data_IF_867531729130
#
_entry.id   IF_867531729130
#
_cell.length_a   1.000
_cell.length_b   1.000
_cell.length_c   1.000
_cell.angle_alpha   90.00
_cell.angle_beta   90.00
_cell.angle_gamma   90.00
#
_symmetry.space_group_name_H-M   'P 1'
#
loop_
_entity.id
_entity.type
_entity.pdbx_description
1 polymer ?
#
# COMPACT_ATOMS: atom_id res chain seq x y z
N UNK A 1 -21.28 -3.48 -5.30
CA UNK A 1 -21.32 -2.39 -4.41
C UNK A 1 -21.12 -3.59 -3.29
N UNK A 2 -22.46 -3.98 -2.84
CA UNK A 2 -22.54 -5.64 -1.62
C UNK A 2 -21.92 -6.77 -1.80
N UNK A 3 -21.35 -6.83 -2.45
CA UNK A 3 -20.00 -8.07 -2.93
C UNK A 3 -18.95 -7.59 -2.60
N UNK A 4 -18.56 -6.48 -2.95
CA UNK A 4 -17.01 -5.56 -2.26
C UNK A 4 -16.90 -4.96 -0.81
N UNK A 5 -18.37 -5.02 -0.20
CA UNK A 5 -18.71 -4.90 1.46
C UNK A 5 -18.55 -6.24 1.63
N UNK A 6 -19.13 -7.01 1.46
CA UNK A 6 -18.64 -8.43 1.68
C UNK A 6 -17.71 -9.09 1.98
N UNK A 7 -16.53 -8.90 0.79
CA UNK A 7 -15.29 -9.19 1.20
C UNK A 7 -14.84 -8.30 1.60
N UNK A 8 -14.84 -7.31 2.25
CA UNK A 8 -14.09 -6.25 3.32
C UNK A 8 -14.18 -6.55 4.65
N UNK A 9 -15.31 -6.55 4.54
CA UNK A 9 -16.16 -7.34 6.18
C UNK A 9 -15.43 -8.87 6.53
N UNK A 10 -15.48 -9.90 5.25
CA UNK A 10 -14.91 -11.21 5.62
C UNK A 10 -13.41 -11.07 6.27
N UNK A 11 -12.63 -10.23 5.43
CA UNK A 11 -11.70 -10.20 5.28
C UNK A 11 -11.00 -9.15 6.97
N UNK A 12 -12.41 -9.18 7.56
CA UNK A 12 -11.92 -8.31 8.62
C UNK A 12 -12.72 -8.84 9.99
N UNK A 13 -12.88 -9.57 10.18
CA UNK A 13 -13.79 -10.36 10.69
C UNK A 13 -12.88 -10.55 12.11
N UNK A 14 -11.48 -10.89 12.11
CA UNK A 14 -10.69 -11.31 13.21
C UNK A 14 -10.59 -9.76 14.18
N UNK A 15 -10.80 -8.77 13.34
CA UNK A 15 -11.14 -7.58 14.51
C UNK A 15 -12.30 -7.45 15.33
N UNK A 16 -13.14 -7.89 15.33
CA UNK A 16 -14.76 -8.23 16.09
C UNK A 16 -14.38 -8.89 17.49
N UNK A 17 -12.95 -9.14 17.82
CA UNK A 17 -12.24 -9.68 19.01
C UNK A 17 -11.90 -8.64 19.75
N UNK A 18 -12.37 -9.09 21.23
CA UNK A 18 -12.54 -7.57 22.06
C UNK A 18 -11.23 -7.33 22.25
N UNK A 19 -9.48 -7.30 21.96
CA UNK A 19 -8.37 -6.85 21.83
C UNK A 19 -7.75 -6.98 20.56
N UNK A 20 -6.82 -6.02 20.92
CA UNK A 20 -5.77 -6.46 19.45
C UNK A 20 -4.67 -8.26 20.03
N UNK A 21 -4.91 -9.01 18.80
CA UNK A 21 -3.84 -10.02 19.11
C UNK A 21 -2.50 -9.78 18.95
N UNK A 22 -1.79 -10.57 19.71
CA UNK A 22 -0.06 -10.39 20.02
C UNK A 22 0.54 -10.73 18.75
N UNK A 23 0.74 -9.32 17.67
CA UNK A 23 1.37 -9.79 16.48
C UNK A 23 3.36 -9.15 17.02
N UNK A 24 3.67 -10.18 15.77
CA UNK A 24 5.37 -9.59 16.31
C UNK A 24 5.98 -8.26 15.92
N UNK A 25 5.27 -7.58 15.49
CA UNK A 25 5.44 -5.97 14.79
C UNK A 25 4.72 -4.93 15.95
N UNK A 26 3.33 -6.00 16.18
CA UNK A 26 2.41 -5.11 16.34
C UNK A 26 2.93 -3.52 17.90
N UNK A 27 3.31 -4.14 18.95
CA UNK A 27 4.18 -2.85 19.77
C UNK A 27 4.97 -1.92 18.98
N UNK A 28 5.57 -2.35 17.98
CA UNK A 28 6.41 -1.36 17.02
C UNK A 28 5.82 -0.38 16.27
N UNK A 29 4.44 -0.79 15.97
CA UNK A 29 3.50 -0.43 15.07
C UNK A 29 2.82 0.90 15.61
N UNK A 30 2.38 0.23 16.56
CA UNK A 30 1.43 1.13 17.58
C UNK A 30 2.13 1.86 18.37
N UNK A 31 3.33 1.98 18.39
CA UNK A 31 4.23 2.93 19.00
C UNK A 31 4.66 4.04 18.06
N UNK A 32 4.54 3.75 16.62
CA UNK A 32 4.90 4.76 15.69
C UNK A 32 3.33 5.56 15.60
N UNK A 33 2.23 4.95 15.64
CA UNK A 33 1.21 5.60 15.74
C UNK A 33 0.71 6.47 16.77
N UNK A 34 1.13 6.48 17.75
CA UNK A 34 1.54 7.27 18.97
C UNK A 34 2.17 8.57 19.19
N UNK A 35 3.31 7.24 18.46
CA UNK A 35 4.37 8.89 18.11
C UNK A 35 3.92 10.57 16.95
N UNK A 36 3.81 9.89 16.15
CA UNK A 36 2.38 10.30 15.29
C UNK A 36 1.59 11.59 15.69
N UNK A 37 0.48 10.76 16.45
CA UNK A 37 -0.33 11.62 17.13
C UNK A 37 0.22 12.98 18.18
N UNK A 38 1.03 12.19 18.92
CA UNK A 38 2.00 13.28 20.02
C UNK A 38 2.80 14.24 19.08
N UNK A 39 3.17 13.72 18.10
CA UNK A 39 3.83 15.00 17.27
C UNK A 39 2.91 15.88 16.62
N UNK A 40 1.77 15.43 15.97
CA UNK A 40 0.55 16.44 16.22
C UNK A 40 0.10 17.62 17.27
N UNK A 41 0.03 16.85 18.06
CA UNK A 41 -0.81 17.38 19.01
C UNK A 41 0.33 18.29 19.56
N UNK A 42 1.56 18.08 19.63
CA UNK A 42 2.38 18.81 20.43
C UNK A 42 2.94 20.50 19.62
N UNK A 43 2.46 20.30 18.54
CA UNK A 43 3.15 20.98 17.52
C UNK A 43 3.94 20.63 16.52
N UNK A 44 4.77 19.83 16.63
CA UNK A 44 5.30 19.11 15.43
C UNK A 44 5.57 18.91 14.49
N UNK A 45 5.32 20.52 13.52
CA UNK A 45 4.48 20.35 12.37
C UNK A 45 5.49 19.89 11.38
N UNK A 46 6.32 19.61 11.90
CA UNK A 46 7.40 18.65 10.21
C UNK A 46 6.81 17.51 9.80
N UNK A 47 5.09 17.44 8.93
CA UNK A 47 5.48 16.11 8.26
C UNK A 47 6.16 16.15 7.36
N UNK A 48 6.66 14.69 7.51
CA UNK A 48 6.15 13.73 8.53
C UNK A 48 7.14 14.08 9.40
N UNK A 49 6.13 13.73 10.55
CA UNK A 49 7.09 13.38 12.10
C UNK A 49 8.23 12.83 11.84
N UNK A 50 9.54 13.57 11.65
CA UNK A 50 10.86 13.14 11.86
C UNK A 50 11.52 12.09 12.98
N UNK A 51 11.07 13.05 14.27
CA UNK A 51 11.98 12.31 15.47
C UNK A 51 10.41 12.37 16.50
N UNK A 52 10.24 11.03 17.18
CA UNK A 52 9.58 11.00 18.21
C UNK A 52 10.23 10.89 19.62
N UNK A 53 10.17 11.58 21.07
CA UNK A 53 10.58 11.64 22.05
C UNK A 53 10.02 10.42 23.03
N UNK A 54 8.81 9.36 21.96
CA UNK A 54 8.37 8.42 22.59
C UNK A 54 8.99 7.23 22.79
N UNK A 55 10.37 7.36 21.75
CA UNK A 55 11.42 6.14 21.97
C UNK A 55 12.80 6.42 22.48
N UNK A 56 13.17 5.57 22.99
CA UNK A 56 14.80 5.43 23.48
C UNK A 56 14.29 6.63 24.83
N UNK A 57 13.33 6.01 25.69
CA UNK A 57 13.29 6.80 27.21
C UNK A 57 13.77 8.34 26.61
N UNK A 58 12.73 8.90 26.07
CA UNK A 58 12.90 10.28 25.56
C UNK A 58 14.48 11.06 24.79
N UNK A 59 14.91 10.28 24.39
CA UNK A 59 16.38 10.59 23.46
C UNK A 59 15.49 10.66 22.28
N UNK A 60 14.48 9.95 21.40
CA UNK A 60 14.18 9.98 19.84
C UNK A 60 14.61 8.91 19.72
N UNK A 61 13.52 8.42 18.22
CA UNK A 61 14.30 7.33 16.98
C UNK A 61 13.74 7.98 15.84
N UNK A 62 14.50 7.78 14.68
CA UNK A 62 14.12 8.92 13.69
C UNK A 62 13.57 7.93 12.81
N UNK A 63 12.59 6.97 13.31
CA UNK A 63 11.97 5.98 12.28
C UNK A 63 10.91 6.28 10.95
N UNK A 64 10.67 7.33 10.92
CA UNK A 64 10.06 8.37 9.41
C UNK A 64 11.12 8.16 8.65
N UNK A 65 12.48 8.50 8.66
CA UNK A 65 13.32 8.66 7.82
C UNK A 65 13.79 7.34 7.46
N UNK A 66 13.49 5.81 7.83
CA UNK A 66 13.53 4.75 7.55
C UNK A 66 12.69 3.92 7.11
N UNK A 67 11.73 4.77 7.30
CA UNK A 67 10.08 3.76 6.89
C UNK A 67 9.24 4.66 6.64
N UNK A 68 8.26 4.16 5.69
CA UNK A 68 6.76 5.27 5.58
C UNK A 68 5.78 5.22 5.82
N UNK A 69 5.67 6.48 6.52
CA UNK A 69 4.18 6.39 7.39
C UNK A 69 3.00 7.12 7.00
N UNK A 70 3.00 7.76 5.71
CA UNK A 70 1.83 8.10 5.10
C UNK A 70 0.39 7.55 5.35
N UNK A 71 0.48 6.23 5.24
CA UNK A 71 -0.64 5.74 5.40
C UNK A 71 -1.01 5.60 7.88
N UNK A 72 0.04 5.48 8.00
CA UNK A 72 -0.14 5.63 9.47
C UNK A 72 -0.90 7.31 9.58
N UNK A 73 -1.10 8.14 9.60
CA UNK A 73 -1.19 9.13 9.78
C UNK A 73 -2.93 9.12 9.63
N UNK A 74 -3.88 8.01 9.03
CA UNK A 74 -5.15 7.71 9.45
C UNK A 74 -5.13 7.24 10.79
N UNK A 75 -4.64 6.16 11.39
CA UNK A 75 -4.72 5.74 12.76
C UNK A 75 -4.60 6.94 13.92
N UNK A 76 -3.32 7.55 13.31
CA UNK A 76 -3.08 8.68 14.09
C UNK A 76 -4.23 10.19 14.16
N UNK A 77 -4.52 10.67 13.46
CA UNK A 77 -5.53 11.19 12.90
C UNK A 77 -6.79 10.38 13.87
N UNK A 78 -7.14 9.30 13.81
CA UNK A 78 -8.19 8.83 14.96
C UNK A 78 -7.58 8.67 15.99
N UNK A 79 -6.71 8.65 16.85
CA UNK A 79 -6.09 8.42 18.08
C UNK A 79 -6.31 10.37 18.51
N UNK A 80 -6.01 11.47 18.16
CA UNK A 80 -6.53 12.66 18.17
C UNK A 80 -7.93 13.00 18.20
N UNK A 81 -8.99 12.25 18.03
CA UNK A 81 -10.24 11.99 17.52
C UNK A 81 -10.83 11.55 19.13
N UNK A 82 -10.15 10.88 19.91
CA UNK A 82 -10.30 10.47 20.91
C UNK A 82 -10.44 9.00 21.10
N UNK A 83 -10.11 8.07 20.14
CA UNK A 83 -10.81 6.71 19.87
C UNK A 83 -9.06 5.98 21.17
N UNK A 84 -9.31 5.32 21.54
CA UNK A 84 -8.08 4.48 21.91
C UNK A 84 -7.08 4.10 20.76
N UNK A 85 -5.78 3.57 21.22
CA UNK A 85 -5.14 3.42 20.22
C UNK A 85 -5.42 1.56 19.51
N UNK A 86 -5.92 0.65 20.46
CA UNK A 86 -6.48 -0.38 20.20
C UNK A 86 -7.49 -0.24 19.22
N UNK A 87 -8.63 1.01 18.86
CA UNK A 87 -9.70 1.35 18.19
C UNK A 87 -9.54 1.99 17.09
N UNK A 88 -8.06 2.96 17.28
CA UNK A 88 -7.68 3.21 15.95
C UNK A 88 -6.75 2.28 15.10
N UNK A 89 -6.52 1.36 15.46
CA UNK A 89 -5.48 0.27 15.00
C UNK A 89 -6.31 -0.51 14.25
N UNK A 90 -7.87 -0.92 15.01
CA UNK A 90 -8.58 -1.77 14.28
C UNK A 90 -9.30 -1.15 13.16
N UNK A 91 -9.74 0.42 12.92
CA UNK A 91 -10.09 1.37 12.20
C UNK A 91 -8.92 1.37 11.00
N UNK A 92 -8.00 1.39 10.98
CA UNK A 92 -6.60 1.51 10.29
C UNK A 92 -7.02 0.25 9.24
N UNK A 93 -6.94 -1.13 10.19
CA UNK A 93 -6.61 -2.47 9.45
C UNK A 93 -8.31 -2.72 8.64
N UNK A 94 -9.26 -2.07 9.14
CA UNK A 94 -10.24 -2.60 8.31
C UNK A 94 -10.29 -1.04 7.02
N UNK A 95 -9.87 0.19 7.44
CA UNK A 95 -9.91 0.68 5.78
C UNK A 95 -8.67 0.20 4.93
N UNK A 96 -7.92 -0.07 5.30
CA UNK A 96 -6.71 -1.00 4.59
C UNK A 96 -7.37 -2.34 3.74
N UNK A 97 -8.21 -2.96 4.41
CA UNK A 97 -8.80 -4.07 4.00
C UNK A 97 -9.91 -3.65 2.76
N UNK A 98 -11.22 -2.78 3.65
CA UNK A 98 -11.62 -2.28 2.21
C UNK A 98 -11.05 -1.62 0.99
N UNK A 99 -9.85 -0.52 1.52
CA UNK A 99 -9.22 -0.53 0.21
C UNK A 99 -8.40 -1.05 -0.59
N UNK A 100 -7.76 -2.19 -0.30
CA UNK A 100 -7.23 -2.91 -0.93
C UNK A 100 -8.03 -3.73 -1.63
N UNK A 101 -9.70 -4.28 -1.64
CA UNK A 101 -11.13 -4.99 -1.84
C UNK A 101 -11.20 -4.33 -3.27
N UNK A 102 -11.30 -2.73 -2.94
CA UNK A 102 -11.70 -1.49 -4.10
C UNK A 102 -10.73 -1.74 -4.87
N UNK A 103 -9.61 -1.50 -4.81
CA UNK A 103 -8.70 -1.09 -5.58
C UNK A 103 -8.12 -2.50 -6.11
N UNK A 104 -7.98 -3.67 -5.37
CA UNK A 104 -7.84 -4.67 -6.42
C UNK A 104 -9.14 -5.24 -7.27
N UNK A 105 -10.06 -4.95 -6.77
CA UNK A 105 -11.32 -5.35 -7.92
C UNK A 105 -11.67 -4.15 -9.07
N UNK A 106 -11.28 -2.94 -8.91
CA UNK A 106 -10.77 -1.57 -10.25
C UNK A 106 -10.04 -2.36 -10.67
N UNK A 107 -8.69 -3.13 -10.84
CA UNK A 107 -7.51 -3.32 -11.14
C UNK A 107 -7.58 -4.23 -12.08
N UNK A 108 -8.18 -5.72 -11.36
CA UNK A 108 -8.54 -7.00 -11.90
C UNK A 108 -9.98 -6.75 -13.27
N UNK A 109 -10.93 -5.69 -12.70
CA UNK A 109 -12.20 -5.79 -13.70
C UNK A 109 -11.24 -5.03 -15.00
N UNK A 110 -10.69 -3.98 -14.70
CA UNK A 110 -9.75 -3.03 -15.99
C UNK A 110 -8.88 -4.26 -17.07
N UNK A 111 -8.30 -5.18 -16.43
CA UNK A 111 -7.54 -6.83 -17.06
C UNK A 111 -8.80 -7.46 -17.48
N UNK A 112 -9.41 -8.16 -16.76
CA UNK A 112 -10.13 -8.98 -16.97
C UNK A 112 -11.96 -8.81 -17.85
N UNK A 113 -11.95 -8.01 -17.76
CA UNK A 113 -13.55 -7.16 -18.29
C UNK A 113 -14.67 -7.38 -17.82
N UNK A 114 -14.33 -8.63 -16.84
CA UNK A 114 -15.97 -9.25 -16.47
C UNK A 114 -15.71 -9.35 -14.91
N UNK A 115 -16.79 -8.46 -14.44
CA UNK A 115 -16.87 -8.08 -13.38
C UNK A 115 -16.89 -9.12 -12.50
N UNK A 116 -17.65 -10.60 -12.67
CA UNK A 116 -17.35 -12.25 -11.91
C UNK A 116 -15.88 -12.29 -11.56
N UNK A 117 -15.36 -12.75 -12.68
CA UNK A 117 -13.94 -12.58 -12.17
C UNK A 117 -13.05 -11.77 -11.72
N UNK A 118 -13.79 -10.54 -11.62
CA UNK A 118 -12.94 -9.77 -11.29
C UNK A 118 -13.20 -9.77 -9.32
N UNK A 119 -14.51 -10.13 -9.20
CA UNK A 119 -14.84 -10.19 -7.78
C UNK A 119 -14.06 -11.20 -6.77
N UNK A 120 -14.41 -12.52 -7.54
CA UNK A 120 -13.57 -13.75 -7.61
C UNK A 120 -12.18 -13.49 -7.44
N UNK A 121 -11.52 -12.99 -8.26
CA UNK A 121 -10.20 -12.77 -8.19
C UNK A 121 -9.41 -11.77 -6.88
N UNK A 122 -10.52 -10.63 -6.37
CA UNK A 122 -10.16 -9.72 -5.90
C UNK A 122 -10.20 -10.31 -4.13
N UNK A 123 -11.64 -11.26 -4.05
CA UNK A 123 -11.60 -12.11 -3.25
C UNK A 123 -10.38 -13.22 -2.68
N UNK A 124 -9.92 -13.68 -3.78
CA UNK A 124 -8.90 -14.45 -3.39
C UNK A 124 -7.47 -13.71 -3.24
N UNK A 125 -7.27 -12.51 -3.29
CA UNK A 125 -6.29 -11.51 -3.64
C UNK A 125 -6.43 -11.03 -1.67
N UNK A 126 -7.63 -10.40 -1.68
CA UNK A 126 -7.74 -9.62 -0.28
C UNK A 126 -7.69 -11.00 0.86
N UNK A 127 -8.00 -12.52 0.95
CA UNK A 127 -8.20 -13.26 1.33
C UNK A 127 -6.96 -14.22 1.47
N UNK A 128 -6.22 -13.76 0.33
CA UNK A 128 -4.47 -14.71 0.39
C UNK A 128 -4.06 -15.22 1.68
N UNK A 129 -3.49 -16.36 2.10
CA UNK A 129 -3.35 -17.18 3.45
C UNK A 129 -2.16 -15.78 3.81
N UNK A 130 -1.23 -15.67 3.00
CA UNK A 130 -0.10 -15.04 3.52
C UNK A 130 -0.33 -13.39 3.97
N UNK A 131 -1.24 -12.74 3.14
CA UNK A 131 -2.10 -11.67 3.52
C UNK A 131 -2.41 -11.71 5.03
N UNK A 132 -3.72 -12.65 5.09
CA UNK A 132 -4.05 -12.69 6.49
C UNK A 132 -3.20 -12.87 7.57
N UNK A 133 -2.11 -13.83 7.42
CA UNK A 133 -0.45 -13.84 8.61
C UNK A 133 -0.08 -12.26 8.61
N UNK A 134 0.38 -12.13 7.27
CA UNK A 134 0.66 -10.44 7.45
C UNK A 134 -0.30 -9.74 8.34
N UNK A 135 -1.66 -9.54 8.19
CA UNK A 135 -2.57 -8.93 8.83
C UNK A 135 -2.51 -8.91 10.20
N UNK A 136 -2.62 -10.26 10.66
CA UNK A 136 -3.64 -11.13 11.95
C UNK A 136 -2.46 -11.79 12.91
N UNK A 137 -1.59 -12.35 12.23
CA UNK A 137 -0.61 -12.78 13.04
C UNK A 137 1.01 -12.05 13.30
N UNK A 138 1.54 -11.68 12.14
CA UNK A 138 2.64 -10.86 11.99
C UNK A 138 2.62 -9.45 12.37
N UNK A 139 1.15 -8.48 12.53
CA UNK A 139 0.89 -7.24 12.11
C UNK A 139 2.40 -6.53 11.19
N UNK A 140 2.94 -7.09 10.39
CA UNK A 140 3.22 -6.25 9.57
C UNK A 140 2.55 -5.31 8.90
N UNK A 141 2.70 -4.15 9.24
CA UNK A 141 2.13 -3.15 8.67
C UNK A 141 2.26 -2.60 7.94
N UNK A 142 3.67 -2.35 7.23
CA UNK A 142 4.33 -1.71 6.16
C UNK A 142 3.62 -2.64 5.28
N UNK A 143 3.95 -3.67 5.31
CA UNK A 143 4.31 -4.87 4.28
C UNK A 143 2.17 -5.28 3.56
N UNK A 144 1.46 -5.42 4.71
CA UNK A 144 -0.28 -5.77 4.10
C UNK A 144 -0.38 -4.49 3.82
N UNK A 145 -0.38 -3.31 4.30
CA UNK A 145 -0.44 -1.82 3.44
C UNK A 145 0.16 -1.72 2.22
N UNK A 146 1.33 -2.07 1.70
CA UNK A 146 1.80 -2.40 0.49
C UNK A 146 1.37 -3.30 -0.23
N UNK A 147 1.07 -4.18 -0.37
CA UNK A 147 -0.14 -5.25 -0.85
C UNK A 147 -1.59 -4.63 -1.54
N UNK A 148 -1.83 -3.31 -0.81
CA UNK A 148 -3.43 -2.63 -1.25
C UNK A 148 -2.62 -1.78 -3.03
N UNK A 149 -1.17 -1.74 -3.27
CA UNK A 149 -0.82 -1.10 -4.63
C UNK A 149 -0.07 -2.32 -5.44
N UNK A 150 -0.12 -3.49 -4.62
CA UNK A 150 0.44 -4.66 -5.51
C UNK A 150 -0.35 -4.93 -7.22
N UNK A 151 -2.18 -4.30 -7.16
CA UNK A 151 -2.71 -4.58 -8.42
C UNK A 151 -3.01 -3.15 -9.37
N UNK A 152 -2.38 -1.97 -8.47
CA UNK A 152 -1.95 -1.13 -9.68
C UNK A 152 -0.90 -1.32 -10.78
N UNK A 153 -0.04 -1.27 -9.39
CA UNK A 153 1.15 -1.90 -10.29
C UNK A 153 0.71 -2.60 -11.33
N UNK A 154 0.68 -3.92 -11.27
CA UNK A 154 -0.07 -5.05 -11.80
C UNK A 154 -0.45 -4.78 -13.38
N UNK A 155 -1.62 -3.66 -13.02
CA UNK A 155 -2.80 -3.37 -14.08
C UNK A 155 -1.50 -2.62 -15.11
N UNK A 156 -0.74 -1.41 -14.46
CA UNK A 156 0.03 -0.58 -14.85
C UNK A 156 1.09 -1.46 -16.24
N UNK A 157 1.85 -2.28 -15.28
CA UNK A 157 2.35 -3.17 -16.30
C UNK A 157 1.56 -3.68 -17.21
N UNK A 158 0.90 -4.43 -16.87
CA UNK A 158 0.14 -5.16 -18.05
C UNK A 158 -0.51 -4.03 -19.51
N UNK A 159 -0.96 -2.87 -19.11
CA UNK A 159 -0.98 -1.93 -19.79
C UNK A 159 0.09 -1.90 -21.07
N UNK A 160 0.99 -1.22 -20.32
CA UNK A 160 2.24 -0.74 -20.19
C UNK A 160 2.82 -1.66 -22.10
N UNK A 161 2.25 -3.08 -21.71
CA UNK A 161 3.00 -3.89 -22.54
C UNK A 161 1.94 -4.63 -23.88
N UNK A 162 0.45 -4.22 -22.99
CA UNK A 162 -0.79 -4.83 -23.81
C UNK A 162 -0.90 -3.72 -25.10
N UNK A 163 -0.56 -2.20 -24.66
CA UNK A 163 -0.69 -0.90 -25.08
C UNK A 163 -0.17 -0.72 -26.40
N UNK A 164 1.17 -1.22 -26.38
CA UNK A 164 2.57 -0.62 -26.59
C UNK A 164 2.72 -0.54 -28.01
N UNK A 165 1.39 -0.65 -28.73
CA UNK A 165 1.29 -0.52 -30.47
C UNK A 165 0.34 0.85 -30.37
N UNK A 166 -0.08 1.72 -29.11
CA UNK A 166 -1.18 2.75 -29.34
C UNK A 166 -0.21 3.88 -29.07
N UNK A 167 -1.12 5.07 -30.04
CA UNK A 167 -0.42 6.27 -29.89
C UNK A 167 -0.15 7.03 -28.43
N UNK A 168 0.90 7.58 -28.15
CA UNK A 168 1.57 7.88 -27.31
C UNK A 168 0.45 8.93 -26.62
N UNK A 169 -0.07 9.60 -27.08
CA UNK A 169 -1.69 10.33 -26.22
C UNK A 169 -2.81 9.01 -24.87
N UNK A 170 -2.67 8.39 -25.68
CA UNK A 170 -3.52 7.20 -25.13
C UNK A 170 -2.51 6.52 -24.04
N UNK A 171 -1.39 6.15 -24.67
CA UNK A 171 0.10 5.32 -23.79
C UNK A 171 0.35 5.81 -22.35
N UNK A 172 0.95 7.38 -22.66
CA UNK A 172 1.08 8.05 -21.40
C UNK A 172 0.49 7.50 -20.06
N UNK A 173 -1.03 7.52 -20.42
CA UNK A 173 -1.55 7.37 -19.01
C UNK A 173 -1.34 6.73 -18.13
N UNK A 174 -0.46 5.60 -18.75
CA UNK A 174 0.08 4.31 -17.86
C UNK A 174 1.20 4.76 -16.99
N UNK A 175 1.65 5.88 -17.18
CA UNK A 175 3.14 6.29 -16.26
C UNK A 175 2.41 6.63 -14.96
N UNK A 176 1.59 7.61 -14.70
CA UNK A 176 1.13 8.34 -13.47
C UNK A 176 0.72 6.79 -12.74
N UNK A 177 -0.11 6.10 -13.18
CA UNK A 177 -0.67 4.64 -12.78
C UNK A 177 0.55 3.95 -12.13
N UNK A 178 1.47 3.69 -13.25
CA UNK A 178 2.48 3.06 -12.49
C UNK A 178 3.68 3.68 -11.05
N UNK A 179 3.45 5.32 -11.00
CA UNK A 179 4.12 6.10 -10.52
C UNK A 179 3.73 6.00 -9.49
N UNK A 180 2.09 6.25 -8.95
CA UNK A 180 1.03 6.08 -7.86
C UNK A 180 1.39 4.76 -7.19
N UNK A 181 1.07 3.47 -8.40
CA UNK A 181 1.56 2.42 -7.42
C UNK A 181 2.67 2.04 -6.56
N UNK A 182 3.96 2.66 -7.03
CA UNK A 182 5.52 2.50 -7.02
C UNK A 182 5.32 3.15 -5.44
N UNK A 183 5.06 4.70 -5.64
CA UNK A 183 4.98 5.79 -4.46
C UNK A 183 4.15 5.25 -3.25
N UNK A 184 3.33 4.49 -3.81
CA UNK A 184 2.13 3.30 -2.14
C UNK A 184 3.07 2.65 -1.79
N UNK A 185 3.83 1.72 -2.54
CA UNK A 185 4.86 0.65 -2.08
C UNK A 185 6.03 1.20 -1.11
N UNK A 186 6.62 2.15 -1.88
CA UNK A 186 7.65 2.97 -1.29
C UNK A 186 7.40 3.73 0.30
N UNK A 187 6.11 4.10 0.07
CA UNK A 187 5.73 5.08 1.27
C UNK A 187 5.15 3.66 2.50
N UNK A 188 5.10 3.17 2.38
CA UNK A 188 4.51 1.88 3.04
C UNK A 188 6.08 0.67 3.51
N UNK A 189 6.28 0.53 2.76
CA UNK A 189 7.25 -0.89 3.17
C UNK A 189 8.12 -0.99 2.46
N UNK A 190 9.89 -0.86 2.54
CA UNK A 190 11.14 -0.52 1.71
C UNK A 190 11.37 -1.95 1.05
N UNK A 191 11.54 -3.05 2.15
CA UNK A 191 11.78 -4.42 1.45
C UNK A 191 10.75 -4.74 0.62
N UNK A 192 9.52 -4.51 0.76
CA UNK A 192 8.54 -5.05 -0.55
C UNK A 192 8.67 -3.94 -2.09
N UNK A 193 9.14 -2.89 -1.82
CA UNK A 193 9.81 -1.96 -2.96
C UNK A 193 10.84 -2.44 -3.55
N UNK A 194 11.91 -3.51 -3.07
CA UNK A 194 12.70 -3.92 -3.43
C UNK A 194 13.01 -5.11 -4.21
N UNK A 195 11.57 -5.89 -3.65
CA UNK A 195 10.53 -7.18 -4.62
C UNK A 195 10.50 -6.89 -5.67
N UNK A 196 9.46 -5.90 -5.68
CA UNK A 196 8.55 -4.83 -6.95
C UNK A 196 9.60 -4.75 -7.94
N UNK A 197 10.96 -3.45 -7.84
CA UNK A 197 11.89 -3.59 -8.49
C UNK A 197 12.29 -5.11 -9.20
N UNK A 198 12.64 -5.42 -8.42
CA UNK A 198 13.28 -6.55 -8.71
C UNK A 198 12.38 -7.69 -9.52
N UNK A 199 11.14 -7.83 -9.44
CA UNK A 199 10.14 -8.51 -10.08
C UNK A 199 10.09 -7.59 -11.58
N UNK A 200 10.19 -6.28 -11.42
CA UNK A 200 9.86 -5.41 -12.56
C UNK A 200 11.10 -5.58 -13.53
N UNK A 201 12.30 -5.67 -12.98
CA UNK A 201 13.28 -6.01 -14.03
C UNK A 201 13.11 -7.08 -14.71
N UNK A 202 12.62 -8.29 -14.08
CA UNK A 202 12.67 -9.52 -14.48
C UNK A 202 11.81 -9.67 -15.91
N UNK A 203 10.36 -8.74 -15.31
CA UNK A 203 9.63 -9.05 -16.55
C UNK A 203 10.05 -8.07 -17.70
N UNK A 204 10.51 -6.86 -17.29
CA UNK A 204 11.43 -6.11 -18.54
C UNK A 204 12.60 -7.60 -19.15
N UNK A 205 13.06 -7.93 -18.94
CA UNK A 205 14.08 -8.97 -19.48
C UNK A 205 13.30 -10.40 -19.89
N UNK A 206 12.15 -10.50 -19.33
CA UNK A 206 11.18 -11.58 -20.07
C UNK A 206 10.42 -11.22 -21.26
N UNK A 207 10.11 -9.71 -21.42
CA UNK A 207 9.10 -9.13 -22.31
C UNK A 207 10.20 -8.22 -23.13
N UNK A 208 12.10 -8.31 -23.09
CA UNK A 208 13.02 -7.65 -23.72
C UNK A 208 12.26 -6.96 -24.89
N UNK A 209 11.66 -7.76 -25.75
CA UNK A 209 11.49 -7.05 -27.35
C UNK A 209 10.62 -5.76 -26.93
N UNK A 210 9.67 -6.18 -26.23
CA UNK A 210 8.64 -4.95 -26.43
C UNK A 210 9.25 -3.92 -24.97
N UNK A 211 9.94 -4.11 -24.24
CA UNK A 211 10.97 -2.84 -23.19
C UNK A 211 11.18 -2.33 -24.06
N UNK A 212 12.08 -2.65 -25.15
CA UNK A 212 13.37 -1.88 -25.64
C UNK A 212 12.77 -0.55 -26.97
N UNK A 213 11.04 -1.33 -26.95
CA UNK A 213 10.31 0.66 -27.81
C UNK A 213 10.31 1.88 -27.31
N UNK A 214 10.91 2.11 -28.01
CA UNK A 214 10.56 4.18 -27.26
C UNK A 214 9.42 4.40 -26.64
N UNK A 215 8.57 3.71 -26.49
CA UNK A 215 7.03 4.20 -26.27
C UNK A 215 7.36 3.68 -24.26
N UNK A 216 7.50 1.72 -24.37
CA UNK A 216 7.94 1.25 -23.24
C UNK A 216 8.93 1.71 -21.93
N UNK A 217 10.50 2.14 -23.01
CA UNK A 217 11.69 2.88 -22.52
C UNK A 217 10.85 4.20 -21.70
N UNK A 218 10.56 5.11 -22.65
CA UNK A 218 9.53 6.46 -22.09
C UNK A 218 8.98 6.43 -20.87
N UNK A 219 8.21 5.48 -20.70
CA UNK A 219 6.84 4.80 -19.90
C UNK A 219 7.61 5.18 -18.78
N UNK A 220 8.56 4.10 -18.50
CA UNK A 220 9.16 3.44 -17.49
C UNK A 220 10.06 4.84 -16.99
N UNK A 221 10.79 5.11 -17.71
CA UNK A 221 11.76 6.50 -17.22
C UNK A 221 11.35 7.86 -16.74
N UNK A 222 9.69 8.19 -17.50
CA UNK A 222 8.83 8.64 -16.76
C UNK A 222 8.35 9.03 -15.85
N UNK A 223 7.98 7.33 -15.56
CA UNK A 223 7.01 6.66 -14.18
C UNK A 223 8.21 6.82 -13.22
N UNK A 224 9.35 6.59 -13.32
CA UNK A 224 10.26 6.67 -12.21
C UNK A 224 10.69 7.94 -12.21
N UNK A 225 10.75 9.04 -12.57
CA UNK A 225 11.03 10.69 -12.41
C UNK A 225 9.62 10.97 -11.37
N UNK A 226 8.08 10.68 -12.10
CA UNK A 226 6.81 10.59 -11.10
C UNK A 226 7.28 10.03 -10.10
N UNK A 227 7.30 8.96 -9.90
CA UNK A 227 7.67 8.50 -8.64
C UNK A 227 8.87 9.50 -7.52
N UNK A 228 9.81 9.40 -8.05
CA UNK A 228 10.75 10.21 -7.05
C UNK A 228 9.87 11.80 -6.50
N UNK A 229 9.53 12.47 -7.78
CA UNK A 229 8.79 13.65 -7.24
C UNK A 229 7.46 13.54 -6.53
N UNK A 230 6.82 12.44 -6.22
CA UNK A 230 5.90 11.97 -5.39
C UNK A 230 6.78 11.33 -3.98
N UNK A 231 7.62 11.51 -3.94
CA UNK A 231 8.50 11.07 -2.64
C UNK A 231 9.41 11.86 -2.49
#
# INVERSE_FOLDING_TARGET
VIMLGGIAVLASLPLLSEGIGSGHDLGFHLLRIEAIADGIHFGEWSIPVRLSSLWIEGYGYPTSIFYGDLLLYIPAFTRLMGFSITEAYKIYVFLINAGTTVISYICFYKVFRNKNIAVLTSLAYVTATYRMVCVYVRAAVGEYSAMMFFPIIALAVFRIYAESNTEWKTYKRNIPLLAVGMSGVIETHIPSTEIVVFVLVLICIAFLKKTLTKNTLKAYFLSAIETILLN
#
